data_IF_058157554154
#
_entry.id   IF_058157554154
#
_cell.length_a   1.000
_cell.length_b   1.000
_cell.length_c   1.000
_cell.angle_alpha   90.00
_cell.angle_beta   90.00
_cell.angle_gamma   90.00
#
_symmetry.space_group_name_H-M   'P 1'
#
loop_
_entity.id
_entity.type
_entity.pdbx_description
1 polymer ?
#
# COMPACT_ATOMS: atom_id res chain seq x y z
N UNK A 1 -14.94 3.62 -32.79
CA UNK A 1 -13.32 2.74 -32.15
C UNK A 1 -12.68 3.34 -31.06
N UNK A 2 -13.80 4.66 -30.72
CA UNK A 2 -12.76 5.47 -29.39
C UNK A 2 -13.59 4.50 -28.41
N UNK A 3 -14.96 4.33 -28.19
CA UNK A 3 -15.69 3.97 -27.05
C UNK A 3 -15.09 2.06 -26.53
N UNK A 4 -14.51 1.60 -28.02
CA UNK A 4 -13.92 0.36 -27.78
C UNK A 4 -12.61 0.87 -26.64
N UNK A 5 -11.86 1.30 -27.30
CA UNK A 5 -10.50 1.68 -26.72
C UNK A 5 -10.73 2.02 -24.86
N UNK A 6 -11.84 2.81 -24.89
CA UNK A 6 -12.21 3.54 -23.50
C UNK A 6 -12.37 2.08 -22.59
N UNK A 7 -12.97 1.17 -23.40
CA UNK A 7 -13.49 0.32 -22.53
C UNK A 7 -12.51 -0.99 -22.15
N UNK A 8 -11.58 -1.12 -23.12
CA UNK A 8 -10.46 -1.71 -23.20
C UNK A 8 -9.57 -1.49 -22.48
N UNK A 9 -8.96 -0.01 -22.43
CA UNK A 9 -8.18 0.42 -21.32
C UNK A 9 -8.47 0.43 -19.78
N UNK A 10 -10.12 0.44 -19.83
CA UNK A 10 -10.78 0.42 -18.54
C UNK A 10 -10.63 -1.11 -17.65
N UNK A 11 -11.17 -2.43 -18.55
CA UNK A 11 -10.57 -3.40 -18.50
C UNK A 11 -9.36 -4.05 -18.16
N UNK A 12 -7.92 -3.21 -18.95
CA UNK A 12 -6.68 -3.53 -18.56
C UNK A 12 -6.42 -2.96 -17.20
N UNK A 13 -6.54 -1.58 -16.79
CA UNK A 13 -6.66 -1.16 -15.52
C UNK A 13 -7.28 -2.04 -14.23
N UNK A 14 -7.98 -2.57 -14.40
CA UNK A 14 -9.40 -3.25 -13.62
C UNK A 14 -8.32 -4.45 -13.43
N UNK A 15 -8.05 -5.27 -14.26
CA UNK A 15 -7.15 -6.89 -14.18
C UNK A 15 -6.09 -6.16 -13.40
N UNK A 16 -5.54 -5.35 -13.48
CA UNK A 16 -3.93 -4.50 -12.83
C UNK A 16 -4.40 -4.37 -11.10
N UNK A 17 -5.34 -3.68 -11.09
CA UNK A 17 -6.32 -3.49 -10.01
C UNK A 17 -6.57 -4.83 -8.63
N UNK A 18 -6.93 -5.62 -9.86
CA UNK A 18 -7.59 -7.24 -8.85
C UNK A 18 -6.19 -7.45 -8.76
N UNK A 19 -4.99 -7.93 -9.18
CA UNK A 19 -4.00 -8.54 -9.41
C UNK A 19 -3.31 -8.03 -8.03
N UNK A 20 -3.51 -6.27 -8.39
CA UNK A 20 -2.67 -5.74 -6.97
C UNK A 20 -3.18 -5.91 -5.59
N UNK A 21 -4.71 -5.54 -5.79
CA UNK A 21 -5.73 -6.69 -4.56
C UNK A 21 -5.12 -7.78 -4.02
N UNK A 22 -4.74 -8.87 -4.74
CA UNK A 22 -4.32 -10.02 -4.49
C UNK A 22 -3.14 -9.65 -3.74
N UNK A 23 -2.27 -8.67 -4.06
CA UNK A 23 -1.17 -8.25 -3.35
C UNK A 23 -1.31 -8.77 -1.85
N UNK A 24 -2.37 -7.83 -1.41
CA UNK A 24 -2.71 -7.73 0.17
C UNK A 24 -3.14 -9.30 0.69
N UNK A 25 -3.43 -9.93 0.17
CA UNK A 25 -3.52 -11.54 0.49
C UNK A 25 -2.17 -12.10 0.15
N UNK A 26 -1.09 -11.81 -0.48
CA UNK A 26 0.22 -12.01 -0.50
C UNK A 26 1.10 -11.30 0.54
N UNK A 27 0.64 -10.57 1.32
CA UNK A 27 0.99 -9.55 2.32
C UNK A 27 0.55 -10.31 3.49
N UNK A 28 -0.74 -10.50 3.80
CA UNK A 28 -1.23 -11.39 4.55
C UNK A 28 -0.70 -12.73 4.88
N UNK A 29 -0.08 -13.31 3.82
CA UNK A 29 0.34 -14.57 4.46
C UNK A 29 1.76 -14.93 4.16
N UNK A 30 2.25 -13.81 3.57
CA UNK A 30 3.73 -13.26 3.52
C UNK A 30 3.70 -13.39 5.30
N UNK A 31 3.37 -12.22 5.92
CA UNK A 31 2.91 -11.80 7.42
C UNK A 31 2.61 -13.18 8.33
N UNK A 32 2.11 -13.51 7.96
CA UNK A 32 1.26 -15.28 8.82
C UNK A 32 2.16 -16.00 8.90
N UNK A 33 2.81 -16.63 7.92
CA UNK A 33 4.03 -17.80 7.97
C UNK A 33 5.14 -17.26 8.43
N UNK A 34 5.61 -15.66 8.72
CA UNK A 34 6.51 -15.11 9.56
C UNK A 34 6.78 -14.52 11.20
N UNK A 35 5.59 -14.54 11.82
CA UNK A 35 5.21 -14.46 12.96
C UNK A 35 4.99 -15.65 13.46
N UNK A 36 5.33 -15.72 14.83
CA UNK A 36 4.63 -16.62 15.65
C UNK A 36 3.72 -17.50 15.64
N UNK A 37 3.44 -18.66 15.94
CA UNK A 37 1.65 -19.14 15.92
C UNK A 37 0.63 -18.59 16.79
N UNK A 38 1.24 -18.09 17.50
CA UNK A 38 0.42 -17.20 18.53
C UNK A 38 -0.11 -15.97 18.30
N UNK A 39 0.87 -15.51 17.41
CA UNK A 39 0.14 -13.95 16.55
C UNK A 39 -0.60 -14.23 15.12
N UNK A 40 -0.85 -15.35 14.79
CA UNK A 40 -1.39 -15.58 13.73
C UNK A 40 -2.78 -14.62 13.46
N UNK A 41 -3.42 -15.25 13.63
CA UNK A 41 -4.65 -14.40 13.60
C UNK A 41 -4.53 -13.20 14.29
N UNK A 42 -3.80 -11.99 14.55
CA UNK A 42 -3.71 -11.23 14.92
C UNK A 42 -2.75 -10.52 13.61
N UNK A 43 -1.99 -11.15 12.87
CA UNK A 43 -1.37 -10.71 11.96
C UNK A 43 -2.75 -10.56 10.40
N UNK A 44 -3.20 -11.35 10.55
CA UNK A 44 -4.48 -11.78 9.69
C UNK A 44 -5.35 -10.36 9.39
N UNK A 45 -6.06 -10.03 10.40
CA UNK A 45 -7.07 -9.54 10.98
C UNK A 45 -6.10 -8.12 11.00
N UNK A 46 -5.12 -7.65 10.81
CA UNK A 46 -4.57 -6.37 10.79
C UNK A 46 -4.51 -6.22 9.26
N UNK A 47 -4.26 -6.92 8.47
CA UNK A 47 -3.59 -6.58 7.04
C UNK A 47 -5.43 -6.14 6.72
N UNK A 48 -6.34 -7.03 6.78
CA UNK A 48 -7.42 -7.06 6.48
C UNK A 48 -7.93 -5.64 6.53
N UNK A 49 -8.15 -5.26 7.77
CA UNK A 49 -8.70 -4.30 8.86
C UNK A 49 -7.57 -2.72 7.96
N UNK A 50 -6.77 -3.03 8.17
CA UNK A 50 -5.60 -1.71 6.99
C UNK A 50 -6.02 -1.93 6.18
N UNK A 51 -6.11 -2.77 5.06
CA UNK A 51 -7.45 -1.90 3.64
C UNK A 51 -8.59 -1.84 3.60
N UNK A 52 -9.54 -2.06 4.98
CA UNK A 52 -10.58 -1.67 5.37
C UNK A 52 -10.97 -0.28 5.53
N UNK A 53 -9.72 0.13 6.51
CA UNK A 53 -9.21 1.73 7.01
C UNK A 53 -8.99 1.90 5.55
N UNK A 54 -7.98 1.47 4.64
CA UNK A 54 -7.80 2.65 3.65
C UNK A 54 -8.28 3.07 2.40
N UNK A 55 -9.42 2.51 2.17
CA UNK A 55 -10.17 2.16 1.68
C UNK A 55 -11.16 3.34 1.94
N UNK A 56 -11.83 2.84 3.03
CA UNK A 56 -12.63 5.03 3.70
C UNK A 56 -11.89 5.70 3.65
N UNK A 57 -10.77 6.17 4.52
CA UNK A 57 -9.61 7.29 4.37
C UNK A 57 -9.26 7.65 3.07
N UNK A 58 -8.65 6.57 1.72
CA UNK A 58 -8.37 6.69 0.74
C UNK A 58 -9.52 7.36 -0.23
N UNK A 59 -10.71 6.93 -0.23
CA UNK A 59 -11.87 7.06 -0.67
C UNK A 59 -12.55 8.96 -0.27
N UNK A 60 -12.38 8.96 1.25
CA UNK A 60 -12.85 10.53 1.47
C UNK A 60 -11.84 11.49 1.55
N UNK A 61 -10.81 11.34 1.58
CA UNK A 61 -9.62 12.32 2.06
C UNK A 61 -8.80 12.30 0.96
N UNK A 62 -7.67 10.72 0.94
CA UNK A 62 -6.54 10.74 0.30
C UNK A 62 -6.65 10.84 -1.31
N UNK A 63 -7.75 10.77 -1.83
CA UNK A 63 -7.62 10.80 -3.13
C UNK A 63 -7.77 12.47 -3.58
N UNK A 64 -8.72 13.12 -2.78
CA UNK A 64 -8.83 14.55 -2.67
C UNK A 64 -7.24 15.19 -2.55
N UNK A 65 -6.69 14.51 -1.56
CA UNK A 65 -5.06 15.48 -1.35
C UNK A 65 -4.25 15.00 -2.96
N UNK A 66 -4.26 13.90 -3.14
CA UNK A 66 -3.55 13.05 -4.20
C UNK A 66 -3.93 14.07 -5.87
N UNK A 67 -5.00 13.64 -6.18
CA UNK A 67 -5.90 13.90 -7.00
C UNK A 67 -6.49 15.34 -7.50
N UNK A 68 -7.05 16.17 -6.33
CA UNK A 68 -8.04 16.93 -6.37
C UNK A 68 -9.45 16.91 -6.36
N UNK A 69 -9.64 15.70 -6.30
CA UNK A 69 -10.77 14.98 -6.58
C UNK A 69 -11.83 14.46 -5.60
N UNK A 70 -13.38 14.98 -5.94
CA UNK A 70 -14.00 13.43 -5.06
C UNK A 70 -15.31 13.28 -5.30
N UNK A 71 -15.62 11.92 -4.82
CA UNK A 71 -16.32 10.78 -5.29
C UNK A 71 -18.02 10.93 -4.94
N UNK A 72 -18.17 12.85 -4.33
CA UNK A 72 -19.81 12.70 -3.94
C UNK A 72 -20.33 13.82 -5.16
N UNK A 73 -20.44 13.04 -6.27
CA UNK A 73 -20.89 13.76 -7.81
C UNK A 73 -21.56 12.45 -7.89
N UNK A 74 -22.91 12.85 -9.07
CA UNK A 74 -23.84 12.20 -9.72
C UNK A 74 -23.20 10.63 -10.03
N UNK A 75 -24.08 9.37 -10.16
CA UNK A 75 -23.69 8.62 -10.60
C UNK A 75 -22.92 8.23 -12.15
N UNK A 76 -24.35 9.49 -13.01
CA UNK A 76 -23.84 9.42 -14.23
C UNK A 76 -22.09 9.80 -14.69
N UNK A 77 -21.97 10.72 -13.96
CA UNK A 77 -20.80 11.55 -13.97
C UNK A 77 -19.85 10.37 -13.45
N UNK A 78 -19.49 9.60 -12.26
CA UNK A 78 -19.29 8.24 -12.06
C UNK A 78 -19.00 7.61 -13.56
N UNK A 79 -19.60 7.39 -14.14
CA UNK A 79 -20.09 6.15 -15.09
C UNK A 79 -19.58 6.45 -16.43
N UNK A 80 -19.03 7.54 -16.54
CA UNK A 80 -18.48 8.61 -17.69
C UNK A 80 -17.15 7.62 -18.34
N UNK A 81 -16.51 7.82 -19.59
CA UNK A 81 -15.74 6.77 -20.29
C UNK A 81 -15.58 5.51 -19.65
N UNK A 82 -16.78 4.66 -19.26
CA UNK A 82 -16.70 3.10 -19.07
C UNK A 82 -16.61 2.90 -17.63
N UNK A 83 -16.19 4.05 -16.70
CA UNK A 83 -16.28 3.83 -15.22
C UNK A 83 -14.54 4.18 -15.00
N UNK A 84 -13.73 4.69 -15.88
CA UNK A 84 -12.43 4.61 -16.14
C UNK A 84 -11.40 5.36 -15.03
N UNK A 85 -12.68 6.52 -14.27
CA UNK A 85 -11.89 7.58 -12.61
C UNK A 85 -12.41 6.51 -11.80
N UNK A 86 -13.60 5.48 -11.66
CA UNK A 86 -13.54 4.62 -10.88
C UNK A 86 -12.59 3.35 -10.28
N UNK A 87 -12.31 2.85 -11.89
CA UNK A 87 -11.45 1.69 -11.92
C UNK A 87 -9.88 2.43 -11.85
N UNK A 88 -9.31 3.44 -12.12
CA UNK A 88 -8.40 4.31 -11.35
C UNK A 88 -8.13 4.47 -9.96
N UNK A 89 -9.24 5.10 -9.20
CA UNK A 89 -9.31 5.34 -7.86
C UNK A 89 -8.94 3.50 -7.58
N UNK A 90 -9.74 2.58 -7.97
CA UNK A 90 -9.45 1.26 -7.19
C UNK A 90 -8.35 0.78 -6.85
N UNK A 91 -7.31 1.14 -8.69
CA UNK A 91 -5.86 0.86 -8.54
C UNK A 91 -5.26 1.58 -7.73
N UNK A 92 -5.25 3.04 -7.90
CA UNK A 92 -4.55 3.73 -6.89
C UNK A 92 -4.58 3.50 -5.36
N UNK A 93 -6.15 3.61 -5.26
CA UNK A 93 -6.37 2.99 -3.28
C UNK A 93 -5.50 1.39 -3.10
N UNK A 94 -4.87 0.28 -4.07
CA UNK A 94 -4.96 -0.32 -3.63
C UNK A 94 -3.13 -0.61 -3.19
N UNK A 95 -2.89 0.37 -4.25
CA UNK A 95 -1.26 0.96 -3.83
C UNK A 95 -1.29 1.69 -2.30
N UNK A 96 -2.10 2.55 -2.51
CA UNK A 96 -2.22 2.96 -0.89
C UNK A 96 -1.98 2.10 0.53
N UNK A 97 -3.05 1.42 0.42
CA UNK A 97 -2.98 0.17 1.25
C UNK A 97 -2.17 -1.01 1.24
N UNK A 98 -1.05 -0.74 0.08
CA UNK A 98 -0.04 -1.05 0.01
C UNK A 98 1.25 -1.05 1.14
N UNK A 99 1.43 0.47 1.36
CA UNK A 99 2.23 1.02 2.44
C UNK A 99 2.15 0.56 3.87
N UNK A 100 0.52 0.79 4.88
CA UNK A 100 0.65 0.01 6.09
C UNK A 100 0.62 -1.16 5.95
N UNK A 101 0.64 -2.14 4.86
CA UNK A 101 1.07 -3.43 4.90
C UNK A 101 2.26 -3.63 5.14
N UNK A 102 3.60 -3.37 3.93
CA UNK A 102 4.71 -3.05 4.41
C UNK A 102 5.04 -2.67 5.87
N UNK A 103 4.75 -1.45 6.42
CA UNK A 103 4.38 -1.06 7.97
C UNK A 103 4.15 -2.27 8.87
N UNK A 104 3.15 -2.97 8.94
CA UNK A 104 2.74 -3.51 9.71
C UNK A 104 3.78 -4.65 10.08
N UNK A 105 4.44 -5.73 9.06
CA UNK A 105 5.65 -6.54 8.89
C UNK A 105 6.24 -6.28 9.61
N UNK A 106 6.96 -5.12 9.20
CA UNK A 106 8.08 -4.76 10.20
C UNK A 106 8.33 -4.64 11.40
N UNK A 107 6.65 -3.87 12.30
CA UNK A 107 6.05 -3.85 13.59
C UNK A 107 5.65 -5.10 13.91
N UNK A 108 5.35 -6.32 13.18
CA UNK A 108 4.55 -7.61 13.86
C UNK A 108 4.69 -8.01 14.93
N UNK A 109 3.68 -8.51 15.92
CA UNK A 109 3.71 -9.14 17.50
C UNK A 109 4.12 -8.50 18.71
N UNK A 110 3.82 -6.82 18.42
CA UNK A 110 4.63 -5.87 19.43
C UNK A 110 3.67 -4.61 19.35
N UNK A 111 3.08 -4.15 18.13
CA UNK A 111 2.41 -2.92 17.57
C UNK A 111 1.23 -2.91 18.14
N UNK A 112 0.50 -2.48 18.89
CA UNK A 112 -0.93 -2.11 19.49
C UNK A 112 -1.71 -1.97 18.52
N UNK A 113 -2.66 -2.89 18.41
CA UNK A 113 -3.85 -2.77 17.37
C UNK A 113 -4.21 -1.14 17.02
N UNK A 114 -4.99 -0.55 17.75
CA UNK A 114 -5.50 0.65 17.79
C UNK A 114 -4.71 1.70 17.12
N UNK A 115 -3.35 2.40 17.60
CA UNK A 115 -2.32 3.01 17.64
C UNK A 115 -2.06 2.76 15.94
N UNK A 116 -1.71 1.52 15.49
CA UNK A 116 -1.38 1.23 13.66
C UNK A 116 -2.80 1.76 12.89
N UNK A 117 -4.28 1.23 13.55
CA UNK A 117 -5.35 2.20 12.65
C UNK A 117 -5.32 3.24 12.35
N UNK A 118 -4.96 3.71 13.49
CA UNK A 118 -4.40 5.84 13.65
C UNK A 118 -3.42 5.68 12.40
N UNK A 119 -2.40 5.21 12.51
CA UNK A 119 -1.44 5.26 11.95
C UNK A 119 -1.99 5.59 10.37
N UNK A 120 -2.42 4.19 10.06
CA UNK A 120 -2.80 3.65 8.78
C UNK A 120 -3.86 4.96 8.22
N UNK A 121 -4.64 5.69 8.97
CA UNK A 121 -5.53 6.79 8.67
C UNK A 121 -4.84 7.69 8.58
N UNK A 122 -3.89 8.07 9.14
CA UNK A 122 -2.73 9.07 9.12
C UNK A 122 -2.06 9.38 7.41
N UNK A 123 -1.32 8.03 7.77
CA UNK A 123 -0.77 7.56 6.30
C UNK A 123 -1.33 7.96 5.01
N UNK A 124 -2.34 7.36 4.75
CA UNK A 124 -3.52 7.13 3.76
C UNK A 124 -4.49 8.07 3.60
N UNK A 125 -4.73 8.74 4.01
CA UNK A 125 -5.56 10.24 4.54
C UNK A 125 -3.94 11.65 3.68
N UNK A 126 -2.89 11.25 4.04
CA UNK A 126 -2.21 12.64 4.30
C UNK A 126 -0.83 12.11 3.60
N UNK A 127 -0.01 11.45 4.38
CA UNK A 127 1.67 11.04 4.19
C UNK A 127 1.53 10.64 2.74
N UNK A 128 1.03 9.44 2.29
CA UNK A 128 1.09 8.60 1.45
C UNK A 128 0.82 9.24 0.24
N UNK A 129 -0.58 10.14 0.12
CA UNK A 129 -1.24 10.92 -1.21
C UNK A 129 -0.86 12.49 -1.69
N UNK A 130 0.15 12.67 -0.25
CA UNK A 130 1.11 13.77 -0.57
C UNK A 130 2.30 13.68 -1.68
N UNK A 131 2.40 12.28 -1.61
CA UNK A 131 3.33 11.56 -2.39
C UNK A 131 3.34 11.37 -3.54
N UNK A 132 2.31 10.45 -3.49
CA UNK A 132 1.42 10.12 -4.59
C UNK A 132 0.87 11.13 -5.43
N UNK A 133 0.54 12.31 -4.73
CA UNK A 133 0.38 13.48 -5.85
C UNK A 133 1.46 14.10 -6.23
N UNK A 134 2.84 13.98 -5.29
CA UNK A 134 3.85 15.20 -6.25
C UNK A 134 3.95 14.59 -6.98
N UNK A 135 4.38 13.21 -7.02
CA UNK A 135 5.21 12.17 -7.84
C UNK A 135 4.70 12.05 -9.19
N UNK A 136 2.75 11.53 -9.05
CA UNK A 136 2.20 11.40 -10.17
C UNK A 136 0.65 12.34 -10.96
N UNK A 137 0.96 13.25 -9.89
CA UNK A 137 -0.31 13.82 -10.25
C UNK A 137 0.13 15.71 -10.01
N UNK A 138 1.66 15.92 -10.71
CA UNK A 138 2.09 17.30 -10.80
C UNK A 138 1.60 18.48 -9.53
N UNK A 139 1.15 17.78 -8.62
CA UNK A 139 0.16 18.48 -7.63
C UNK A 139 1.29 19.02 -6.41
N UNK A 140 1.00 20.15 -6.04
CA UNK A 140 2.10 21.03 -4.99
C UNK A 140 3.11 21.66 -5.55
N UNK A 141 3.55 21.86 -6.76
CA UNK A 141 4.49 22.16 -7.70
C UNK A 141 6.06 21.53 -7.68
N UNK A 142 5.57 20.58 -6.84
CA UNK A 142 6.92 20.18 -6.51
C UNK A 142 7.96 19.97 -8.03
N UNK A 143 7.14 18.48 -8.79
CA UNK A 143 7.91 18.29 -10.05
C UNK A 143 8.40 19.12 -10.72
N UNK A 144 7.62 20.72 -10.89
CA UNK A 144 8.38 21.85 -11.57
C UNK A 144 9.68 22.39 -10.95
N UNK A 145 9.48 22.40 -9.69
CA UNK A 145 10.61 22.29 -9.04
C UNK A 145 11.72 22.03 -9.11
N UNK A 146 11.77 20.64 -9.03
CA UNK A 146 12.80 19.66 -9.53
C UNK A 146 13.44 19.74 -11.06
N UNK A 147 12.61 19.67 -11.53
CA UNK A 147 12.55 20.09 -13.48
C UNK A 147 13.65 21.61 -13.41
N UNK A 148 13.19 22.49 -12.78
CA UNK A 148 14.02 23.26 -13.04
C UNK A 148 15.48 23.64 -12.03
N UNK A 149 15.39 22.66 -11.56
CA UNK A 149 16.91 22.48 -10.66
C UNK A 149 17.88 21.65 -11.61
N UNK A 150 17.29 20.27 -11.84
CA UNK A 150 17.47 19.27 -12.34
C UNK A 150 17.69 19.17 -13.88
N UNK A 151 16.92 20.18 -14.32
CA UNK A 151 16.67 19.95 -16.09
C UNK A 151 15.21 18.90 -16.01
N UNK A 152 15.24 17.74 -15.40
CA UNK A 152 14.38 16.90 -15.44
C UNK A 152 13.24 16.91 -14.30
N UNK A 153 11.98 15.71 -15.03
CA UNK A 153 10.92 15.81 -14.16
C UNK A 153 11.72 14.40 -13.45
N UNK A 154 10.94 14.35 -12.19
CA UNK A 154 10.97 12.74 -10.91
C UNK A 154 10.23 11.74 -12.05
N UNK A 155 10.95 10.15 -11.99
CA UNK A 155 10.05 9.61 -12.66
C UNK A 155 9.93 8.37 -11.87
N UNK A 156 8.75 7.65 -11.38
CA UNK A 156 8.94 6.22 -11.00
C UNK A 156 7.90 5.78 -11.64
N UNK A 157 8.03 4.82 -12.32
CA UNK A 157 6.54 3.73 -12.81
C UNK A 157 5.62 3.49 -12.73
N UNK A 158 6.15 2.82 -11.09
CA UNK A 158 5.17 1.85 -10.97
C UNK A 158 5.67 2.51 -9.01
N UNK A 159 6.20 3.02 -8.18
CA UNK A 159 6.57 3.14 -7.26
C UNK A 159 7.28 2.49 -6.59
N UNK A 160 8.55 2.02 -6.98
CA UNK A 160 9.81 1.85 -6.47
C UNK A 160 9.94 2.74 -5.30
N UNK A 161 9.96 4.16 -5.79
CA UNK A 161 10.09 5.14 -4.59
C UNK A 161 8.46 5.56 -3.62
N UNK A 162 7.77 5.59 -4.43
CA UNK A 162 6.57 6.25 -4.22
C UNK A 162 5.73 5.63 -3.39
N UNK A 163 6.06 3.94 -3.35
CA UNK A 163 4.80 3.14 -2.45
C UNK A 163 6.25 2.33 -1.71
N UNK A 164 6.90 1.39 -2.24
CA UNK A 164 8.22 0.55 -1.70
C UNK A 164 9.08 1.59 -0.42
N UNK A 165 9.73 2.68 -1.37
CA UNK A 165 10.70 3.17 -0.46
C UNK A 165 9.86 4.22 0.80
N UNK A 166 8.82 4.70 0.38
CA UNK A 166 8.04 5.52 1.36
C UNK A 166 7.49 4.71 2.21
N UNK A 167 7.34 3.16 2.17
CA UNK A 167 6.58 2.22 2.90
C UNK A 167 7.53 1.48 4.06
N UNK A 168 8.90 1.39 3.49
CA UNK A 168 10.62 0.96 4.28
C UNK A 168 10.56 2.52 5.31
N UNK A 169 10.79 4.05 4.56
CA UNK A 169 11.22 5.03 5.49
C UNK A 169 10.23 5.13 6.43
N UNK A 170 8.93 4.79 6.10
CA UNK A 170 7.94 5.11 7.42
C UNK A 170 7.99 3.82 8.26
N UNK A 171 8.33 2.53 7.95
CA UNK A 171 8.78 1.34 8.74
C UNK A 171 9.66 1.45 9.90
N UNK A 172 10.62 2.30 9.12
CA UNK A 172 12.37 2.15 10.05
C UNK A 172 12.31 3.14 11.11
N UNK A 173 11.13 4.36 11.17
CA UNK A 173 11.21 5.24 12.61
C UNK A 173 9.84 4.21 13.16
N UNK A 174 9.11 3.97 12.97
CA UNK A 174 8.37 2.79 13.74
C UNK A 174 8.58 1.47 13.99
N UNK A 175 9.89 0.97 13.64
CA UNK A 175 10.62 0.01 14.21
C UNK A 175 11.84 0.43 14.99
N UNK A 176 12.45 1.68 15.25
CA UNK A 176 13.20 1.96 15.43
C UNK A 176 13.11 2.15 17.35
N UNK A 177 11.18 2.93 17.14
CA UNK A 177 10.82 3.42 18.34
C UNK A 177 9.57 2.54 19.35
N UNK A 178 9.37 1.39 18.87
CA UNK A 178 8.85 0.21 19.04
C UNK A 178 10.01 -0.56 19.82
N UNK A 179 10.78 -0.54 19.28
CA UNK A 179 11.97 -1.48 19.68
C UNK A 179 11.91 -2.91 19.45
N UNK A 180 13.57 -4.21 20.30
CA UNK A 180 13.22 -5.34 19.13
C UNK A 180 12.12 -6.05 20.08
N UNK A 181 11.53 -7.44 19.08
CA UNK A 181 10.65 -8.40 20.01
C UNK A 181 11.10 -9.02 21.05
N UNK A 182 10.29 -9.03 22.23
CA UNK A 182 10.31 -9.89 22.99
C UNK A 182 11.45 -11.07 22.81
N UNK A 183 12.39 -11.51 23.55
CA UNK A 183 13.01 -12.53 23.53
C UNK A 183 13.78 -12.48 22.11
N UNK A 184 14.07 -11.05 21.79
CA UNK A 184 15.03 -11.55 20.18
C UNK A 184 16.60 -11.31 20.51
N UNK A 185 17.06 -10.60 21.11
CA UNK A 185 17.94 -10.67 22.11
C UNK A 185 18.34 -11.18 23.72
N UNK A 186 18.94 -12.25 23.63
CA UNK A 186 19.32 -12.41 25.12
C UNK A 186 20.27 -11.26 26.16
N UNK A 187 20.35 -11.94 27.85
CA UNK A 187 21.02 -11.00 28.48
C UNK A 187 22.64 -11.08 27.98
N UNK A 188 22.85 -11.69 27.32
CA UNK A 188 24.45 -11.97 27.05
C UNK A 188 24.68 -11.62 25.46
N UNK A 189 23.58 -10.94 24.88
CA UNK A 189 23.54 -9.73 23.70
C UNK A 189 23.47 -11.15 22.62
N UNK A 190 23.43 -12.63 22.95
CA UNK A 190 22.93 -13.26 21.30
C UNK A 190 21.85 -13.06 20.96
N UNK A 191 21.60 -13.13 19.31
CA UNK A 191 20.23 -13.35 18.91
C UNK A 191 19.83 -14.73 19.12
N UNK A 192 18.37 -14.86 19.72
CA UNK A 192 17.71 -15.53 19.55
C UNK A 192 16.45 -15.66 18.51
N UNK A 193 16.96 -16.72 17.24
CA UNK A 193 16.19 -16.89 16.09
C UNK A 193 14.54 -17.06 16.74
N UNK A 194 13.61 -16.24 15.87
CA UNK A 194 12.42 -17.09 16.04
C UNK A 194 12.40 -17.39 14.26
N UNK A 195 11.73 -18.87 14.58
CA UNK A 195 11.54 -19.72 13.04
C UNK A 195 10.45 -18.86 12.52
N UNK A 196 9.66 -19.07 11.11
CA UNK A 196 8.42 -18.84 10.27
C UNK A 196 7.47 -19.74 10.91
N UNK A 197 6.59 -19.42 11.46
CA UNK A 197 5.65 -20.26 12.42
C UNK A 197 4.84 -21.47 10.86
N UNK A 198 4.92 -20.79 9.21
CA UNK A 198 4.27 -22.02 8.15
C UNK A 198 5.68 -21.24 7.47
N UNK A 199 6.54 -22.04 6.47
CA UNK A 199 7.03 -22.01 5.09
C UNK A 199 5.93 -22.36 4.32
N UNK A 200 4.87 -22.98 4.14
CA UNK A 200 4.19 -22.73 2.88
C UNK A 200 3.36 -21.74 2.77
N UNK A 201 3.05 -20.58 3.81
CA UNK A 201 2.05 -19.72 4.10
C UNK A 201 2.81 -18.58 3.59
N UNK A 202 4.42 -18.26 3.72
CA UNK A 202 4.98 -17.38 4.05
C UNK A 202 5.75 -17.65 2.14
N UNK A 203 5.54 -18.92 1.20
CA UNK A 203 5.90 -19.08 -0.01
C UNK A 203 4.82 -19.13 -0.75
N UNK A 204 3.19 -19.04 -0.12
CA UNK A 204 2.45 -18.96 -1.14
C UNK A 204 2.29 -17.50 -1.21
N UNK A 205 2.57 -16.79 0.20
CA UNK A 205 2.10 -14.90 0.04
C UNK A 205 3.30 -14.34 -1.16
N UNK A 206 4.60 -14.92 -0.87
CA UNK A 206 5.67 -15.16 -1.81
C UNK A 206 4.93 -15.27 -3.55
N UNK A 207 4.57 -16.11 -3.53
CA UNK A 207 4.51 -16.25 -5.35
C UNK A 207 2.45 -15.51 -5.19
N UNK A 208 2.10 -15.16 -4.55
CA UNK A 208 0.55 -14.21 -4.79
C UNK A 208 1.19 -12.94 -5.30
N UNK A 209 2.42 -12.44 -4.30
CA UNK A 209 2.71 -10.94 -4.33
C UNK A 209 3.67 -11.01 -5.92
N UNK A 210 4.03 -11.77 -5.98
CA UNK A 210 4.90 -12.13 -7.52
C UNK A 210 3.83 -12.11 -8.85
N UNK A 211 2.34 -12.61 -8.66
CA UNK A 211 1.50 -12.51 -9.69
C UNK A 211 1.10 -10.92 -9.20
N UNK A 212 0.75 -10.26 -8.20
CA UNK A 212 0.05 -9.46 -7.91
C UNK A 212 1.44 -7.91 -9.10
N UNK A 213 2.21 -8.41 -8.64
CA UNK A 213 3.72 -7.25 -8.99
C UNK A 213 3.49 -7.24 -10.80
N UNK A 214 2.93 -8.16 -11.41
CA UNK A 214 2.56 -8.18 -13.01
C UNK A 214 1.36 -6.64 -12.68
N UNK A 215 0.42 -6.94 -12.02
CA UNK A 215 -0.63 -5.69 -11.89
C UNK A 215 -0.05 -4.51 -11.58
N UNK A 216 1.25 -4.41 -10.67
CA UNK A 216 1.42 -3.29 -10.39
C UNK A 216 2.26 -2.63 -11.41
N UNK A 217 2.83 -3.22 -12.31
CA UNK A 217 3.80 -2.77 -13.69
C UNK A 217 3.54 -2.35 -14.54
N UNK A 218 2.30 -2.15 -14.80
CA UNK A 218 1.17 -2.19 -16.08
C UNK A 218 1.13 -0.56 -16.02
#
# INVERSE_FOLDING_TARGET
>A
MESLQQGTNTLFILLGAIMVLAMHAGFAFLELGTVRKKNQVNALVKILVDFSVSTVVYFTVGYGVAYGTHFFVGAETLAMHSGYGLVKFFFLLTFAAAIPAIVSGGIAERAKFWPQLLATAAIVGFVYPFFEGIAWNQHFGVQAWIKALTGEEFHDFAGSVVVHAVGGWIALPAVLLLGSRANRYRKDGAISAHPPSSIPFLALGSWVLVVGWFGFNV
#
